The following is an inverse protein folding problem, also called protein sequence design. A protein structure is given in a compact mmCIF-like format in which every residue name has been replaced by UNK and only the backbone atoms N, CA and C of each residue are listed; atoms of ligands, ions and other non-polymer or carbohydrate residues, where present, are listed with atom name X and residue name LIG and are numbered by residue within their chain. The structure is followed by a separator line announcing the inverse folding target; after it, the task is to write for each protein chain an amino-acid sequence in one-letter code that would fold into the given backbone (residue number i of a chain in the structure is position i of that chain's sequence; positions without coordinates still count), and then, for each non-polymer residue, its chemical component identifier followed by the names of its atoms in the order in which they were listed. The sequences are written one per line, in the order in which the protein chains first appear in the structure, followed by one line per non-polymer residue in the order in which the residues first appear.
data_IF_877419141591
#
_entry.id   IF_877419141591
#
_cell.length_a   1.000
_cell.length_b   1.000
_cell.length_c   1.000
_cell.angle_alpha   90.00
_cell.angle_beta   90.00
_cell.angle_gamma   90.00
#
_symmetry.space_group_name_H-M   'P 1'
#
loop_
_entity.id
_entity.type
_entity.pdbx_description
1 polymer ?
#
# COMPACT_ATOMS: atom_id res chain seq x y z
N UNK A 1 -19.57 -5.72 -11.77
CA UNK A 1 -18.57 -5.21 -11.41
C UNK A 1 -18.44 -3.83 -12.76
N UNK A 2 -18.60 -4.26 -13.73
CA UNK A 2 -18.73 -2.52 -15.18
C UNK A 2 -19.33 -1.44 -14.51
N UNK A 3 -20.81 -1.39 -13.88
CA UNK A 3 -21.68 -0.71 -13.00
C UNK A 3 -21.03 0.28 -12.26
N UNK A 4 -20.39 -0.38 -11.34
CA UNK A 4 -19.72 0.21 -9.96
C UNK A 4 -18.53 0.93 -10.67
N UNK A 5 -17.66 0.47 -11.50
CA UNK A 5 -16.82 1.33 -12.10
C UNK A 5 -16.46 2.54 -13.08
N UNK A 6 -18.36 2.18 -13.86
CA UNK A 6 -18.90 3.82 -14.45
C UNK A 6 -19.37 4.50 -13.63
N UNK A 7 -19.69 4.16 -12.47
CA UNK A 7 -20.62 5.12 -11.27
C UNK A 7 -19.26 5.53 -10.84
N UNK A 8 -18.36 5.35 -10.60
CA UNK A 8 -17.27 6.13 -9.64
C UNK A 8 -16.19 7.12 -10.79
N UNK A 9 -16.38 6.51 -12.51
CA UNK A 9 -15.74 7.20 -13.33
C UNK A 9 -16.58 8.43 -13.48
N UNK A 10 -17.68 8.39 -13.65
CA UNK A 10 -18.76 9.78 -13.59
C UNK A 10 -19.23 10.33 -12.13
N UNK A 11 -19.02 10.09 -10.56
CA UNK A 11 -19.61 10.70 -9.95
C UNK A 11 -19.41 11.99 -9.42
N UNK A 12 -18.06 12.42 -10.17
CA UNK A 12 -18.24 13.69 -10.16
C UNK A 12 -19.35 14.62 -11.48
N UNK A 13 -19.10 13.82 -12.31
CA UNK A 13 -20.72 14.60 -13.40
C UNK A 13 -22.06 14.13 -12.33
N UNK A 14 -22.17 12.74 -11.75
CA UNK A 14 -23.41 12.74 -11.04
C UNK A 14 -23.84 13.78 -10.32
N UNK A 15 -22.25 14.10 -9.31
CA UNK A 15 -22.51 14.98 -8.36
C UNK A 15 -22.84 16.64 -8.66
N UNK A 16 -21.75 17.09 -9.81
CA UNK A 16 -22.29 18.14 -10.45
C UNK A 16 -23.98 18.78 -11.15
N UNK A 17 -24.34 17.52 -11.62
CA UNK A 17 -25.91 17.30 -11.63
C UNK A 17 -26.62 17.68 -11.00
N UNK A 18 -26.70 16.44 -9.71
CA UNK A 18 -27.52 16.41 -8.61
C UNK A 18 -27.16 18.24 -7.77
N UNK A 19 -26.44 18.94 -8.04
CA UNK A 19 -26.03 20.16 -7.62
C UNK A 19 -27.22 21.21 -8.33
N UNK A 20 -26.72 21.56 -9.41
CA UNK A 20 -27.46 22.39 -10.65
C UNK A 20 -28.98 21.79 -10.50
N UNK A 21 -29.63 20.39 -10.52
CA UNK A 21 -30.90 19.85 -10.15
C UNK A 21 -31.60 20.47 -8.92
N UNK A 22 -30.26 20.15 -7.69
CA UNK A 22 -30.80 20.98 -6.33
C UNK A 22 -31.09 22.86 -6.36
N UNK A 23 -30.14 23.23 -6.92
CA UNK A 23 -30.37 24.83 -7.50
C UNK A 23 -31.69 24.94 -8.17
N UNK A 24 -31.94 24.30 -9.10
CA UNK A 24 -33.46 24.46 -10.30
C UNK A 24 -34.71 23.91 -8.65
N UNK A 25 -34.28 23.19 -8.04
CA UNK A 25 -35.59 22.92 -7.17
C UNK A 25 -35.47 23.71 -6.28
N UNK A 26 -34.54 23.95 -5.34
CA UNK A 26 -34.59 25.49 -4.54
C UNK A 26 -35.16 26.59 -5.24
N UNK A 27 -35.35 27.23 -6.03
CA UNK A 27 -35.92 27.77 -7.02
C UNK A 27 -37.37 27.78 -7.24
N UNK A 28 -38.01 26.72 -7.44
CA UNK A 28 -39.30 26.20 -8.14
C UNK A 28 -39.93 26.27 -6.72
N UNK A 29 -39.56 25.23 -5.56
CA UNK A 29 -39.91 24.29 -4.39
C UNK A 29 -39.64 25.27 -3.00
N UNK A 30 -38.56 25.51 -3.19
CA UNK A 30 -37.77 26.53 -1.45
C UNK A 30 -36.79 25.09 -1.46
N UNK A 31 -35.87 25.78 -0.39
CA UNK A 31 -34.73 25.01 0.32
C UNK A 31 -35.12 23.65 1.10
N UNK A 32 -35.87 23.13 1.39
CA UNK A 32 -36.43 21.71 1.90
C UNK A 32 -36.27 20.87 1.26
N UNK A 33 -37.16 21.03 -0.26
CA UNK A 33 -37.00 19.66 -1.23
C UNK A 33 -35.79 19.58 -1.61
N UNK A 34 -35.05 20.76 -1.90
CA UNK A 34 -33.87 20.84 -2.90
C UNK A 34 -32.38 19.91 -1.38
N UNK A 35 -32.70 20.01 -0.35
CA UNK A 35 -31.54 19.37 0.84
C UNK A 35 -30.83 18.34 0.36
N UNK A 36 -32.00 17.02 -0.04
CA UNK A 36 -31.29 15.89 -0.50
C UNK A 36 -30.50 15.81 -1.73
N UNK A 37 -31.02 16.84 -2.26
CA UNK A 37 -29.71 16.75 -3.77
C UNK A 37 -28.71 17.39 -3.53
N UNK A 38 -28.82 18.57 -2.79
CA UNK A 38 -27.87 19.50 -2.25
C UNK A 38 -26.58 18.29 -1.63
N UNK A 39 -27.19 17.42 -0.85
CA UNK A 39 -26.65 16.49 0.36
C UNK A 39 -25.62 15.23 -0.51
N UNK A 40 -26.60 14.78 -1.43
CA UNK A 40 -26.16 14.16 -1.87
C UNK A 40 -25.05 14.41 -3.34
N UNK A 41 -25.38 15.37 -3.62
CA UNK A 41 -24.40 16.06 -4.74
C UNK A 41 -22.83 16.23 -4.22
N UNK A 42 -23.27 16.71 -2.95
CA UNK A 42 -21.84 17.87 -2.50
C UNK A 42 -21.20 16.00 -1.94
N UNK A 43 -21.54 15.02 -0.94
CA UNK A 43 -20.86 14.30 -0.83
C UNK A 43 -20.23 13.32 -2.25
N UNK A 44 -21.24 12.73 -3.46
CA UNK A 44 -20.67 12.80 -4.52
C UNK A 44 -19.33 13.04 -5.00
N UNK A 45 -19.24 14.91 -5.03
CA UNK A 45 -17.95 15.52 -5.25
C UNK A 45 -17.16 15.52 -4.31
N UNK A 46 -17.51 15.45 -3.10
CA UNK A 46 -16.15 15.11 -2.11
C UNK A 46 -15.55 13.55 -1.99
N UNK A 47 -16.67 12.78 -1.81
CA UNK A 47 -16.11 11.41 -2.64
C UNK A 47 -15.08 11.33 -3.53
N UNK A 48 -15.27 11.92 -4.79
CA UNK A 48 -14.66 11.80 -5.77
C UNK A 48 -13.44 11.89 -5.64
N UNK A 49 -12.98 13.44 -4.62
CA UNK A 49 -11.62 13.88 -4.68
C UNK A 49 -11.07 13.06 -3.19
N UNK A 50 -12.06 12.87 -2.59
CA UNK A 50 -11.51 12.20 -1.45
C UNK A 50 -10.94 10.38 -1.83
N UNK A 51 -11.47 9.87 -2.13
CA UNK A 51 -11.59 8.53 -2.51
C UNK A 51 -11.23 7.78 -4.12
N UNK A 52 -11.58 8.34 -4.95
CA UNK A 52 -11.73 8.15 -6.25
C UNK A 52 -10.23 7.78 -7.00
N UNK A 53 -9.64 8.53 -7.11
CA UNK A 53 -8.32 8.10 -7.46
C UNK A 53 -7.68 6.92 -7.12
N UNK A 54 -7.69 6.65 -5.92
CA UNK A 54 -6.61 6.07 -5.05
C UNK A 54 -7.51 4.17 -5.88
N UNK A 55 -8.60 3.98 -6.25
CA UNK A 55 -9.16 2.64 -6.15
C UNK A 55 -8.81 2.39 -7.80
N UNK A 56 -8.80 3.69 -8.63
CA UNK A 56 -8.64 3.55 -9.85
C UNK A 56 -7.20 2.78 -9.83
N UNK A 57 -5.77 3.71 -8.80
CA UNK A 57 -4.31 3.02 -8.94
C UNK A 57 -4.51 1.93 -8.82
N UNK A 58 -5.25 1.27 -7.97
CA UNK A 58 -5.05 0.11 -7.37
C UNK A 58 -5.83 -1.46 -8.53
N UNK A 59 -6.88 -1.10 -9.34
CA UNK A 59 -7.27 -1.82 -10.21
C UNK A 59 -6.26 -2.05 -11.02
N UNK A 60 -5.48 -0.37 -11.97
CA UNK A 60 -4.15 -0.72 -13.15
C UNK A 60 -3.33 -1.34 -12.29
N UNK A 61 -2.98 -1.04 -11.16
CA UNK A 61 -2.17 -2.02 -10.93
C UNK A 61 -1.86 -3.62 -10.69
N UNK A 62 -3.04 -3.97 -10.72
CA UNK A 62 -3.89 -5.24 -10.35
C UNK A 62 -3.74 -5.68 -12.15
N UNK A 63 -3.93 -4.80 -12.78
CA UNK A 63 -4.23 -5.18 -14.34
C UNK A 63 -2.70 -5.38 -15.02
N UNK A 64 -1.66 -5.08 -14.19
CA UNK A 64 -0.46 -4.60 -14.18
C UNK A 64 -0.14 -3.41 -15.82
N UNK A 65 -1.57 -2.62 -15.64
CA UNK A 65 -1.54 -1.63 -16.66
C UNK A 65 -0.30 -0.74 -15.52
N UNK A 66 0.85 -0.16 -15.41
CA UNK A 66 1.44 0.75 -14.43
C UNK A 66 0.96 2.18 -15.52
N UNK A 67 1.20 2.43 -16.51
CA UNK A 67 1.24 3.66 -17.24
C UNK A 67 -0.24 4.18 -17.01
N UNK A 68 -1.32 3.52 -16.55
CA UNK A 68 -2.55 3.95 -16.11
C UNK A 68 -2.68 4.59 -14.88
N UNK A 69 -1.97 3.68 -14.05
CA UNK A 69 -1.98 3.87 -12.65
C UNK A 69 -1.32 4.84 -12.09
N UNK A 70 0.22 5.54 -13.36
CA UNK A 70 0.97 6.99 -13.12
C UNK A 70 0.25 8.18 -13.70
N UNK A 71 -0.81 7.98 -14.43
CA UNK A 71 -1.75 9.29 -15.21
C UNK A 71 -2.59 9.53 -13.66
N UNK A 72 -3.44 8.68 -13.41
CA UNK A 72 -3.68 8.62 -12.21
C UNK A 72 -3.37 9.58 -10.82
N UNK A 73 -2.45 8.59 -10.24
CA UNK A 73 -1.40 9.25 -9.69
C UNK A 73 -1.41 10.51 -9.81
N UNK A 74 -0.35 10.95 -11.14
CA UNK A 74 -0.32 12.15 -11.07
C UNK A 74 -1.40 13.31 -11.51
N UNK A 75 -2.80 12.78 -11.45
CA UNK A 75 -3.62 13.74 -11.57
C UNK A 75 -3.80 14.15 -9.70
N UNK A 76 -3.44 13.34 -9.02
CA UNK A 76 -3.71 14.26 -7.86
C UNK A 76 -2.76 15.67 -7.93
N UNK A 77 -2.84 17.19 -7.74
CA UNK A 77 -2.43 17.80 -7.74
C UNK A 77 -1.74 18.69 -6.61
N UNK A 78 -2.92 18.51 -5.62
CA UNK A 78 -2.59 18.61 -4.27
C UNK A 78 -2.34 17.67 -2.98
N UNK A 79 -1.62 16.24 -3.25
CA UNK A 79 -1.52 15.42 -2.34
C UNK A 79 -1.54 15.72 -0.53
N UNK A 80 -1.13 17.33 -0.45
CA UNK A 80 -1.58 17.64 0.73
C UNK A 80 -2.71 17.84 1.61
N UNK A 81 -3.22 18.17 0.98
CA UNK A 81 -4.94 18.42 0.70
C UNK A 81 -5.76 16.95 1.02
N UNK A 82 -5.27 16.24 1.17
CA UNK A 82 -5.65 14.27 0.98
C UNK A 82 -5.47 14.54 2.46
N UNK A 83 -7.16 13.57 3.24
CA UNK A 83 -7.21 13.11 4.39
C UNK A 83 -5.71 12.26 5.48
N UNK A 84 -5.17 12.51 5.88
CA UNK A 84 -4.14 12.36 6.83
C UNK A 84 -3.62 10.34 6.10
N UNK A 85 -4.48 9.50 6.32
CA UNK A 85 -4.39 8.25 6.18
C UNK A 85 -4.85 7.87 4.09
N UNK A 86 -5.20 8.71 3.55
CA UNK A 86 -5.51 8.55 2.35
C UNK A 86 -3.83 9.11 1.64
N UNK A 87 -3.28 10.59 2.02
CA UNK A 87 -2.42 10.80 1.68
C UNK A 87 -1.29 9.96 2.19
N UNK A 88 -1.48 8.96 3.03
CA UNK A 88 -0.62 8.04 3.40
C UNK A 88 -0.40 6.71 2.07
N UNK A 89 -1.23 6.44 2.21
CA UNK A 89 -1.38 5.18 0.85
C UNK A 89 -0.96 5.94 -0.62
N UNK A 90 -1.22 7.32 -0.87
CA UNK A 90 -0.89 7.89 -2.00
C UNK A 90 0.74 7.88 -1.89
N UNK A 91 1.23 8.42 -1.02
CA UNK A 91 2.98 8.40 -0.87
C UNK A 91 3.39 7.12 -1.05
N UNK A 92 2.61 5.54 -0.18
CA UNK A 92 3.07 4.50 -0.64
C UNK A 92 3.28 3.88 -2.18
N UNK A 93 1.94 4.19 -2.56
CA UNK A 93 1.64 4.09 -3.98
C UNK A 93 2.56 4.48 -4.79
N UNK A 94 2.89 5.96 -4.59
CA UNK A 94 4.40 6.28 -5.46
C UNK A 94 5.40 6.06 -5.46
N UNK A 95 5.83 5.59 -4.15
CA UNK A 95 7.01 4.49 -3.84
C UNK A 95 7.26 3.87 -4.33
N UNK A 96 6.13 3.02 -4.44
CA UNK A 96 5.99 1.70 -5.34
C UNK A 96 5.74 1.42 -6.66
N UNK A 97 5.73 2.72 -7.27
CA UNK A 97 5.69 2.52 -8.84
C UNK A 97 7.59 3.21 -8.60
N UNK A 98 7.88 4.57 -8.10
CA UNK A 98 9.29 3.95 -7.91
C UNK A 98 10.28 2.99 -8.17
N UNK A 99 9.90 2.34 -7.45
CA UNK A 99 10.61 1.26 -6.93
C UNK A 99 10.65 0.44 -8.59
N UNK A 100 9.25 0.34 -9.17
CA UNK A 100 9.24 -0.77 -10.54
C UNK A 100 10.07 -0.09 -11.87
N UNK A 101 9.78 1.09 -11.29
CA UNK A 101 11.62 2.21 -12.15
C UNK A 101 12.67 2.44 -11.75
N UNK A 102 12.76 1.03 -10.77
CA UNK A 102 14.44 1.37 -10.32
C UNK A 102 15.05 2.81 -9.67
N UNK A 103 13.96 3.24 -9.32
CA UNK A 103 14.10 4.71 -8.92
C UNK A 103 13.97 4.45 -6.98
N UNK A 104 15.36 3.93 -6.68
CA UNK A 104 15.26 3.40 -5.32
C UNK A 104 15.27 4.87 -4.16
N UNK A 105 16.02 5.94 -4.66
CA UNK A 105 15.62 6.94 -3.73
C UNK A 105 14.39 7.73 -3.56
N UNK A 106 13.72 8.00 -4.89
CA UNK A 106 12.31 8.40 -4.70
C UNK A 106 11.48 7.80 -4.16
N UNK A 107 11.35 6.24 -4.41
CA UNK A 107 10.85 4.91 -3.83
C UNK A 107 10.99 5.40 -2.31
N UNK A 108 12.45 5.28 -1.63
CA UNK A 108 12.76 5.21 -0.01
C UNK A 108 12.15 6.40 0.68
N UNK A 109 12.30 7.69 -0.21
CA UNK A 109 11.23 8.87 0.60
C UNK A 109 9.87 8.77 0.78
N UNK A 110 9.33 8.13 -0.21
CA UNK A 110 7.69 8.41 -0.63
C UNK A 110 7.66 7.07 0.28
N UNK A 111 7.91 6.21 0.64
CA UNK A 111 7.66 4.94 1.21
C UNK A 111 7.72 5.68 2.65
N UNK A 112 8.64 6.28 3.13
CA UNK A 112 8.82 6.85 4.60
C UNK A 112 7.81 8.09 4.99
N UNK A 113 7.83 8.69 3.95
CA UNK A 113 6.80 10.00 4.04
C UNK A 113 5.50 9.32 3.86
N UNK A 114 4.94 7.83 3.42
CA UNK A 114 3.77 7.27 3.77
C UNK A 114 3.56 6.92 5.10
N UNK A 115 4.50 6.51 5.63
CA UNK A 115 5.15 5.41 6.80
C UNK A 115 4.63 6.35 7.78
N UNK A 116 5.65 7.33 7.87
CA UNK A 116 5.28 8.35 8.93
C UNK A 116 4.21 9.05 8.92
N UNK A 117 3.27 9.04 7.78
CA UNK A 117 1.88 9.43 8.34
C UNK A 117 1.00 8.51 8.58
N UNK A 118 1.13 7.21 8.56
CA UNK A 118 0.52 6.04 9.42
C UNK A 118 0.42 6.28 10.81
N UNK A 119 1.45 6.60 11.38
CA UNK A 119 1.88 6.93 13.01
C UNK A 119 0.64 7.73 13.40
N UNK A 120 0.00 6.83 14.06
CA UNK A 120 -1.41 7.96 14.98
C UNK A 120 -2.54 7.02 15.60
N UNK A 121 -2.62 7.31 16.43
CA UNK A 121 -4.18 6.36 17.02
C UNK A 121 -5.31 6.48 16.88
N UNK A 122 -6.25 5.82 16.13
CA UNK A 122 -7.49 5.92 16.41
C UNK A 122 -7.97 4.34 15.95
N UNK A 123 -9.26 4.39 15.97
CA UNK A 123 -10.20 3.10 15.57
C UNK A 123 -9.94 2.37 14.75
N UNK A 124 -8.57 2.13 13.71
CA UNK A 124 -8.46 1.38 12.85
C UNK A 124 -6.75 1.12 13.10
N UNK A 125 -6.66 1.17 14.29
CA UNK A 125 -5.54 0.99 14.63
C UNK A 125 -4.67 0.08 14.56
N UNK A 126 -5.01 -1.15 14.51
CA UNK A 126 -4.26 -2.79 14.21
C UNK A 126 -4.30 -2.53 12.07
N UNK A 127 -5.06 -2.44 11.66
CA UNK A 127 -4.96 -2.24 10.58
C UNK A 127 -3.46 -1.20 9.99
N UNK A 128 -3.91 -0.12 10.52
CA UNK A 128 -2.65 1.40 10.04
C UNK A 128 -1.71 0.39 10.86
N UNK A 129 -1.25 -0.56 12.08
CA UNK A 129 -0.17 -0.69 12.14
C UNK A 129 0.55 -1.66 11.19
N UNK A 130 -0.36 -2.69 10.62
CA UNK A 130 -0.33 -3.80 9.97
C UNK A 130 -0.05 -3.49 8.09
N UNK A 131 -0.27 -1.99 7.74
CA UNK A 131 0.05 -1.37 6.62
C UNK A 131 1.34 -0.38 7.09
N UNK A 132 1.87 -0.26 8.09
CA UNK A 132 2.64 0.19 8.51
C UNK A 132 3.99 -1.36 8.86
N UNK A 133 3.88 -1.91 8.81
CA UNK A 133 4.76 -3.10 9.15
C UNK A 133 4.81 -3.34 7.54
N UNK A 134 3.95 -3.54 6.36
CA UNK A 134 4.08 -3.46 5.26
C UNK A 134 4.81 -2.60 4.47
N UNK A 135 4.95 -1.69 4.85
CA UNK A 135 5.95 -0.22 4.26
C UNK A 135 7.31 -0.70 5.24
N UNK A 136 7.54 -0.70 6.19
CA UNK A 136 8.49 -1.29 6.61
C UNK A 136 8.85 -2.26 5.98
N UNK A 137 8.33 -3.13 5.91
CA UNK A 137 9.18 -4.54 5.13
C UNK A 137 9.46 -4.42 3.47
N UNK A 138 9.24 -3.32 2.59
CA UNK A 138 9.45 -2.81 1.58
C UNK A 138 10.35 -1.17 1.52
N UNK A 139 10.58 -1.21 2.77
CA UNK A 139 11.87 -0.41 3.06
C UNK A 139 13.16 -0.68 3.14
N UNK A 140 12.66 -2.07 4.33
CA UNK A 140 13.68 -3.07 4.49
C UNK A 140 14.07 -4.29 3.15
N UNK A 141 13.37 -4.26 2.45
CA UNK A 141 13.87 -4.89 0.74
C UNK A 141 14.97 -4.24 -0.08
N UNK A 142 13.91 -2.86 -0.03
CA UNK A 142 15.01 -1.66 -1.02
C UNK A 142 16.45 -1.23 -0.09
N UNK A 143 16.52 -1.23 0.98
CA UNK A 143 17.98 -1.10 1.78
C UNK A 143 18.65 -2.45 1.73
N UNK A 144 18.37 -3.64 1.19
CA UNK A 144 18.96 -5.01 1.08
C UNK A 144 19.49 -4.52 -0.85
N UNK A 145 18.84 -3.93 -1.71
CA UNK A 145 18.71 -3.78 -3.18
C UNK A 145 20.28 -2.73 -2.85
N UNK A 146 19.99 -1.92 -1.86
CA UNK A 146 20.99 -0.68 -1.83
C UNK A 146 22.06 -1.29 -1.14
N UNK A 147 21.78 -2.46 -1.00
CA UNK A 147 23.61 -3.36 -0.33
C UNK A 147 23.60 -2.19 1.39
N UNK A 148 22.70 -1.74 2.03
CA UNK A 148 22.74 -1.43 2.87
C UNK A 148 22.07 -2.33 4.18
N UNK A 149 22.87 -3.52 4.36
CA UNK A 149 22.28 -4.85 5.38
C UNK A 149 21.87 -4.40 6.66
N UNK A 150 22.50 -2.89 7.17
CA UNK A 150 22.37 -2.27 8.53
C UNK A 150 20.58 -1.99 8.41
N UNK A 151 20.37 -1.21 7.47
CA UNK A 151 19.39 -0.27 7.73
C UNK A 151 18.24 -1.99 7.25
N UNK A 152 18.38 -2.38 6.37
CA UNK A 152 17.71 -3.71 6.08
C UNK A 152 17.31 -4.44 7.12
N UNK A 153 17.68 -5.08 8.24
CA UNK A 153 17.59 -5.44 9.21
C UNK A 153 16.83 -4.62 10.17
N UNK A 154 16.81 -3.67 10.45
CA UNK A 154 16.20 -2.55 11.61
C UNK A 154 14.88 -2.76 10.56
N UNK A 155 14.70 -2.47 9.45
CA UNK A 155 13.38 -2.31 9.27
C UNK A 155 12.57 -3.73 8.95
N UNK A 156 13.35 -5.10 8.78
CA UNK A 156 12.98 -6.27 8.59
C UNK A 156 12.48 -6.33 10.14
N UNK A 157 13.12 -6.00 11.36
CA UNK A 157 12.64 -6.22 12.49
C UNK A 157 11.58 -5.33 12.95
N UNK A 158 11.56 -4.20 12.40
CA UNK A 158 10.69 -3.20 13.00
C UNK A 158 9.74 -3.94 12.23
N UNK A 159 9.32 -4.45 10.92
CA UNK A 159 8.29 -4.75 9.85
C UNK A 159 7.41 -6.07 10.94
N UNK A 160 8.11 -7.13 11.37
CA UNK A 160 7.96 -7.64 11.88
C UNK A 160 7.25 -7.66 13.65
N UNK A 161 7.85 -6.54 14.30
CA UNK A 161 7.06 -6.29 15.50
C UNK A 161 5.73 -5.57 15.06
N UNK A 162 5.79 -4.86 14.25
CA UNK A 162 4.76 -3.56 14.35
C UNK A 162 3.44 -4.77 13.88
N UNK A 163 3.88 -6.16 12.83
CA UNK A 163 2.76 -7.06 12.27
C UNK A 163 2.57 -6.84 11.27
N UNK A 164 2.72 -8.13 10.08
CA UNK A 164 2.29 -7.93 8.73
C UNK A 164 1.08 -8.26 8.37
N UNK A 165 0.06 -7.86 7.03
CA UNK A 165 -1.13 -7.95 7.18
C UNK A 165 -1.65 -9.71 7.04
N UNK A 166 -0.48 -10.50 6.36
CA UNK A 166 -0.90 -11.84 6.62
C UNK A 166 0.29 -12.58 6.20
N UNK A 167 -0.18 -14.53 6.61
CA UNK A 167 1.32 -14.81 6.71
C UNK A 167 2.20 -15.12 6.04
N UNK A 168 1.62 -14.42 4.47
CA UNK A 168 2.76 -14.33 3.52
C UNK A 168 3.72 -13.73 3.18
N UNK A 169 3.30 -12.08 3.59
CA UNK A 169 4.28 -10.60 4.06
C UNK A 169 5.08 -11.62 5.10
N UNK A 170 4.62 -12.20 6.23
CA UNK A 170 5.25 -12.67 7.21
C UNK A 170 6.83 -13.70 7.24
N UNK A 171 6.03 -14.50 6.13
CA UNK A 171 6.97 -15.86 5.46
C UNK A 171 7.99 -14.66 4.69
N UNK A 172 7.61 -14.15 4.08
CA UNK A 172 8.35 -13.55 2.83
C UNK A 172 9.77 -12.19 3.98
N UNK A 173 9.10 -11.54 5.17
CA UNK A 173 9.83 -11.16 5.97
C UNK A 173 10.54 -11.93 6.54
N UNK A 174 10.68 -13.20 7.29
CA UNK A 174 11.45 -14.23 7.48
C UNK A 174 12.74 -14.77 6.70
N UNK A 175 12.22 -14.78 5.69
CA UNK A 175 12.92 -15.08 4.32
C UNK A 175 14.03 -14.07 3.80
N UNK A 176 13.81 -13.03 3.52
CA UNK A 176 14.81 -11.67 3.98
C UNK A 176 15.38 -11.46 4.94
N UNK A 177 14.95 -11.91 6.34
CA UNK A 177 15.93 -11.99 7.23
C UNK A 177 16.84 -13.27 7.09
N UNK A 178 16.35 -14.13 6.68
CA UNK A 178 17.16 -14.84 6.56
C UNK A 178 18.57 -15.16 5.90
N UNK A 179 17.96 -14.79 4.56
CA UNK A 179 19.15 -14.21 3.62
C UNK A 179 20.09 -13.20 3.91
N UNK A 180 19.83 -12.31 5.08
CA UNK A 180 20.69 -11.41 5.59
C UNK A 180 21.87 -11.90 6.64
N UNK A 181 20.94 -12.79 7.32
CA UNK A 181 21.73 -13.72 8.06
C UNK A 181 22.54 -14.42 7.54
N UNK A 182 22.29 -15.18 6.29
CA UNK A 182 23.51 -15.76 5.50
C UNK A 182 24.78 -15.05 5.14
N UNK A 183 24.05 -13.42 4.99
CA UNK A 183 24.86 -12.68 4.21
C UNK A 183 26.20 -12.14 5.08
N UNK A 184 25.43 -12.33 6.48
CA UNK A 184 26.22 -11.91 7.30
C UNK A 184 27.40 -12.96 8.28
N UNK A 185 26.90 -14.46 7.67
CA UNK A 185 27.59 -15.66 7.91
C UNK A 185 27.26 -16.26 9.83
N UNK A 186 25.89 -15.28 9.49
CA UNK A 186 25.28 -15.88 11.17
C UNK A 186 24.22 -17.08 10.88
N UNK A 187 25.05 -18.14 10.26
CA UNK A 187 23.67 -19.26 9.93
C UNK A 187 23.28 -19.88 10.90
N UNK A 188 23.48 -20.08 12.15
CA UNK A 188 22.58 -20.49 13.30
C UNK A 188 21.38 -19.97 13.07
N UNK A 189 21.28 -18.38 12.49
CA UNK A 189 20.57 -17.52 13.14
C UNK A 189 19.36 -17.48 11.40
N UNK A 190 20.05 -17.41 10.73
CA UNK A 190 19.34 -18.04 9.16
C UNK A 190 18.83 -19.16 9.29
N UNK A 191 19.02 -19.88 9.85
CA UNK A 191 18.57 -21.34 9.98
C UNK A 191 17.25 -20.98 10.82
N UNK A 192 16.83 -20.41 11.93
CA UNK A 192 15.62 -20.01 12.23
C UNK A 192 15.07 -18.94 11.82
N UNK A 193 15.38 -18.49 11.13
CA UNK A 193 14.44 -17.24 10.38
C UNK A 193 13.76 -18.20 9.21
N UNK A 194 14.67 -19.29 8.53
CA UNK A 194 13.89 -20.59 7.41
C UNK A 194 13.07 -21.54 8.25
N UNK A 195 13.76 -21.78 9.34
CA UNK A 195 12.11 -22.78 9.92
C UNK A 195 10.88 -21.82 10.12
N UNK A 196 11.32 -20.77 10.71
CA UNK A 196 9.22 -19.70 11.00
C UNK A 196 9.16 -19.52 10.10
N UNK A 197 9.87 -18.65 8.74
CA UNK A 197 9.01 -18.66 7.28
C UNK A 197 7.99 -20.23 7.00
N UNK A 198 9.13 -21.27 6.83
CA UNK A 198 8.83 -22.56 6.86
C UNK A 198 7.19 -22.82 7.45
N UNK A 199 7.18 -22.43 8.46
CA UNK A 199 6.27 -23.06 9.63
C UNK A 199 5.12 -22.47 9.56
N UNK A 200 5.00 -21.15 8.95
CA UNK A 200 3.95 -20.45 8.10
C UNK A 200 3.06 -20.74 6.71
N UNK A 201 3.55 -21.94 6.47
CA UNK A 201 2.86 -22.64 5.23
C UNK A 201 2.28 -21.70 4.15
N UNK A 202 3.15 -20.74 3.70
CA UNK A 202 3.04 -19.91 2.67
C UNK A 202 2.40 -20.54 1.40
N UNK A 203 1.34 -20.27 0.74
CA UNK A 203 0.67 -20.80 -0.54
C UNK A 203 0.99 -19.99 -1.68
N UNK A 204 1.49 -19.38 -1.73
CA UNK A 204 2.03 -18.28 -2.98
C UNK A 204 2.84 -19.08 -3.82
N UNK A 205 2.94 -19.13 -5.07
CA UNK A 205 3.81 -20.12 -5.56
C UNK A 205 5.37 -19.05 -5.59
N UNK A 206 5.84 -18.13 -5.68
CA UNK A 206 6.69 -17.13 -5.32
C UNK A 206 7.75 -17.42 -4.34
N UNK A 207 6.60 -17.25 -2.86
CA UNK A 207 7.43 -17.57 -1.71
C UNK A 207 7.70 -19.56 -1.31
N UNK A 208 6.72 -19.87 -1.82
CA UNK A 208 6.96 -21.60 -2.17
C UNK A 208 8.44 -21.38 -3.02
N UNK A 209 8.46 -20.90 -3.60
CA UNK A 209 9.57 -21.44 -5.06
C UNK A 209 11.08 -20.98 -4.08
N UNK A 210 11.11 -19.69 -3.40
CA UNK A 210 11.90 -19.10 -2.56
C UNK A 210 12.85 -19.97 -1.61
N UNK A 211 11.63 -20.56 -0.93
CA UNK A 211 11.72 -21.93 0.14
C UNK A 211 12.70 -22.75 -0.54
N UNK A 212 12.30 -23.52 -1.44
CA UNK A 212 12.59 -24.38 -2.48
C UNK A 212 14.27 -24.07 -2.34
N UNK A 213 14.51 -23.03 -2.75
CA UNK A 213 14.92 -22.56 -3.23
C UNK A 213 16.42 -22.22 -1.93
N UNK A 214 16.31 -21.72 -1.27
CA UNK A 214 17.04 -21.82 0.21
C UNK A 214 17.16 -22.94 0.87
N UNK A 215 16.01 -23.75 0.78
CA UNK A 215 16.48 -25.07 1.16
C UNK A 215 17.33 -26.10 0.57
N UNK A 216 17.87 -25.86 -0.49
CA UNK A 216 18.95 -26.37 -1.38
C UNK A 216 19.97 -26.00 -0.69
N UNK A 217 20.19 -25.00 -0.51
CA UNK A 217 21.35 -24.21 0.58
C UNK A 217 21.89 -24.58 1.63
N UNK A 218 20.79 -23.84 2.76
CA UNK A 218 20.60 -23.93 4.04
C UNK A 218 21.16 -25.20 4.73
N UNK A 219 20.80 -26.46 3.73
CA UNK A 219 21.11 -28.22 4.53
C UNK A 219 22.28 -28.06 4.44
N UNK A 220 23.22 -27.39 3.50
CA UNK A 220 23.93 -27.89 3.07
C UNK A 220 25.45 -27.37 4.28
N UNK A 221 24.66 -26.18 4.91
CA UNK A 221 25.84 -25.19 5.74
C UNK A 221 25.90 -25.98 7.13
N UNK A 222 27.12 -25.18 7.50
CA UNK A 222 27.39 -26.75 8.77
C UNK A 222 26.71 -25.22 9.79
N UNK A 223 26.17 -26.26 10.88
CA UNK A 223 25.30 -25.82 12.03
C UNK A 223 25.73 -24.83 13.18
#
# INVERSE_FOLDING_TARGET
MKFYNLLIKYRLWIGLVLVALGIYVNYAAGFWPAFPLYLVGVILILGHFFFGPLRLIQTYMEEGDMDGAEKVLGSIKFPNLLYKPIRSVYYTLRGNMAMVRQDFDAAERDIKKGTALMSGGGMMQDQLKQAEGANKLQLGMLSMQKNDLKSAESYIRAALRAGLPDKENESAAYLQMCSLMMNKREFRAAKDFFRKAKALKPTTSQIVDQIKQIEKYITRIPG
#
